data_IF_741744718610
#
_entry.id   IF_741744718610
#
_cell.length_a   1.000
_cell.length_b   1.000
_cell.length_c   1.000
_cell.angle_alpha   90.00
_cell.angle_beta   90.00
_cell.angle_gamma   90.00
#
_symmetry.space_group_name_H-M   'P 1'
#
loop_
_entity.id
_entity.type
_entity.pdbx_description
1 polymer ?
#
# COMPACT_ATOMS: atom_id res chain seq x y z
N UNK A 1 -0.70 -0.13 6.18
CA UNK A 1 -0.09 1.07 5.69
C UNK A 1 -0.84 2.60 6.60
N UNK A 2 0.24 3.66 7.10
CA UNK A 2 -0.45 4.68 7.60
C UNK A 2 -1.15 5.84 6.25
N UNK A 3 -1.54 5.51 5.32
CA UNK A 3 -1.64 6.17 4.11
C UNK A 3 -3.31 6.12 4.40
N UNK A 4 -3.79 4.95 4.73
CA UNK A 4 -5.14 4.49 4.86
C UNK A 4 -5.60 5.98 6.52
N UNK A 5 -4.93 6.00 7.26
CA UNK A 5 -4.92 6.57 8.83
C UNK A 5 -5.03 8.56 8.12
N UNK A 6 -4.15 8.16 7.21
CA UNK A 6 -3.69 10.27 6.90
C UNK A 6 -4.82 11.15 7.07
N UNK A 7 -4.70 11.99 7.17
CA UNK A 7 -5.88 13.01 6.53
C UNK A 7 -5.80 13.41 5.68
N UNK A 8 -6.63 13.84 4.35
CA UNK A 8 -6.94 14.13 3.12
C UNK A 8 -5.92 14.99 2.56
N UNK A 9 -5.58 16.15 3.16
CA UNK A 9 -4.59 16.48 2.85
C UNK A 9 -2.96 16.24 2.81
N UNK A 10 -3.30 15.31 3.87
CA UNK A 10 -1.46 14.33 3.95
C UNK A 10 -1.56 13.20 3.26
N UNK A 11 -2.92 12.81 2.55
CA UNK A 11 -2.45 11.80 1.47
C UNK A 11 -2.15 12.44 -0.02
N UNK A 12 -2.70 13.49 -0.15
CA UNK A 12 -2.59 14.39 -1.45
C UNK A 12 -0.78 14.78 -1.41
N UNK A 13 -0.70 15.11 -0.53
CA UNK A 13 0.47 16.06 -0.79
C UNK A 13 1.85 14.53 -0.13
N UNK A 14 1.30 13.21 -0.15
CA UNK A 14 2.25 12.10 0.71
C UNK A 14 3.02 12.15 1.97
N UNK A 15 2.38 13.47 2.98
CA UNK A 15 3.27 13.45 4.11
C UNK A 15 3.28 12.14 4.93
N UNK A 16 2.47 11.24 4.64
CA UNK A 16 2.54 10.12 5.80
C UNK A 16 4.23 9.09 5.21
N UNK A 17 4.41 9.11 4.01
CA UNK A 17 5.84 8.67 4.03
C UNK A 17 7.26 9.35 4.50
N UNK A 18 6.70 10.40 5.20
CA UNK A 18 8.11 11.05 5.33
C UNK A 18 8.85 10.55 6.79
N UNK A 19 7.70 9.45 7.47
CA UNK A 19 8.34 9.01 8.68
C UNK A 19 9.59 7.73 8.19
N UNK A 20 8.85 7.05 7.39
CA UNK A 20 9.69 5.94 6.41
C UNK A 20 11.23 6.92 5.96
N UNK A 21 10.91 7.78 5.31
CA UNK A 21 11.99 9.16 5.18
C UNK A 21 13.29 8.97 5.97
N UNK A 22 12.66 9.77 6.50
CA UNK A 22 13.84 10.12 8.37
C UNK A 22 14.30 8.96 9.13
N UNK A 23 13.83 7.85 8.39
CA UNK A 23 14.24 6.28 9.23
C UNK A 23 15.29 6.07 8.03
N UNK A 24 15.11 5.73 7.00
CA UNK A 24 16.26 5.67 6.10
C UNK A 24 17.32 6.58 5.85
N UNK A 25 16.40 7.70 6.25
CA UNK A 25 18.38 8.65 6.33
C UNK A 25 19.38 8.10 7.27
N UNK A 26 18.90 8.46 8.84
CA UNK A 26 19.64 8.16 10.10
C UNK A 26 19.93 6.34 9.97
N UNK A 27 19.25 5.19 9.49
CA UNK A 27 19.46 4.07 9.52
C UNK A 27 19.29 3.45 8.52
N UNK A 28 19.80 2.27 7.62
CA UNK A 28 19.36 1.32 6.62
C UNK A 28 18.08 0.90 6.87
N UNK A 29 17.20 0.51 5.79
CA UNK A 29 15.91 0.24 5.87
C UNK A 29 16.03 -1.43 5.91
N UNK A 30 15.26 -1.68 6.61
CA UNK A 30 15.28 -3.44 6.98
C UNK A 30 13.35 -4.17 6.42
N UNK A 31 13.29 -4.72 5.89
CA UNK A 31 12.15 -5.47 5.24
C UNK A 31 10.63 -5.19 6.71
N UNK A 32 11.00 -5.05 8.09
CA UNK A 32 10.57 -4.97 9.57
C UNK A 32 9.99 -3.69 9.33
N UNK A 33 10.49 -2.53 8.70
CA UNK A 33 10.63 -0.94 9.26
C UNK A 33 9.57 -0.52 7.56
N UNK A 34 9.37 -1.36 6.36
CA UNK A 34 8.44 -1.37 5.55
C UNK A 34 6.87 -1.24 5.72
N UNK A 35 6.04 -0.39 5.94
CA UNK A 35 4.93 -0.51 5.95
C UNK A 35 4.03 -2.14 5.11
N UNK A 36 3.17 -2.54 6.08
CA UNK A 36 2.88 -3.36 5.77
C UNK A 36 1.35 -2.56 4.42
N UNK A 37 1.33 -3.74 3.05
CA UNK A 37 0.52 -3.68 2.02
C UNK A 37 -0.99 -2.91 2.42
N UNK A 38 -2.02 -1.91 1.56
CA UNK A 38 -2.85 -1.45 2.42
C UNK A 38 -3.91 -2.61 1.68
N UNK A 39 -4.91 -3.63 2.72
CA UNK A 39 -5.76 -4.43 2.32
C UNK A 39 -6.37 -4.05 1.20
N UNK A 40 -6.88 -3.30 0.25
CA UNK A 40 -7.56 -2.77 -1.14
C UNK A 40 -6.50 -3.60 -2.18
N UNK A 41 -5.14 -3.47 -1.76
CA UNK A 41 -4.36 -3.30 -2.91
C UNK A 41 -3.16 -5.13 -3.05
N UNK A 42 -3.83 -5.47 -1.48
CA UNK A 42 -3.27 -7.10 -1.25
C UNK A 42 -3.98 -8.22 -2.66
N UNK A 43 -3.24 -9.08 -2.68
CA UNK A 43 -3.56 -9.88 -3.88
C UNK A 43 -4.49 -10.75 -3.30
N UNK A 44 -5.13 -11.15 -1.78
CA UNK A 44 -6.30 -11.49 -1.68
C UNK A 44 -7.34 -10.99 -1.73
N UNK A 45 -7.26 -9.82 -2.24
CA UNK A 45 -8.73 -8.94 -2.31
C UNK A 45 -8.76 -8.43 -3.80
N UNK A 46 -7.85 -8.45 -4.61
CA UNK A 46 -7.02 -7.96 -6.24
C UNK A 46 -7.59 -9.13 -7.14
N UNK A 47 -6.82 -10.30 -6.87
CA UNK A 47 -7.20 -11.49 -7.33
C UNK A 47 -8.61 -12.07 -7.70
N UNK A 48 -9.79 -12.33 -6.28
CA UNK A 48 -10.98 -12.64 -6.46
C UNK A 48 -11.73 -12.02 -7.74
N UNK A 49 -11.72 -10.69 -7.86
CA UNK A 49 -12.60 -10.30 -9.02
C UNK A 49 -12.28 -10.00 -9.99
N UNK A 50 -11.01 -10.05 -10.54
CA UNK A 50 -10.21 -10.56 -11.57
C UNK A 50 -10.44 -11.80 -12.40
N UNK A 51 -10.06 -12.72 -11.48
CA UNK A 51 -10.29 -14.00 -11.79
C UNK A 51 -11.89 -14.45 -12.27
N UNK A 52 -13.05 -13.51 -12.12
CA UNK A 52 -14.63 -13.76 -11.50
C UNK A 52 -14.58 -13.36 -13.25
N UNK A 53 -13.91 -11.80 -13.15
CA UNK A 53 -14.22 -11.03 -14.87
C UNK A 53 -13.54 -12.27 -16.07
N UNK A 54 -12.03 -12.53 -15.76
CA UNK A 54 -11.09 -13.06 -16.66
C UNK A 54 -12.13 -14.79 -16.95
N UNK A 55 -12.95 -15.29 -16.36
CA UNK A 55 -13.44 -16.33 -16.65
C UNK A 55 -14.74 -16.58 -17.48
N UNK A 56 -15.46 -15.10 -17.76
CA UNK A 56 -16.32 -14.69 -18.20
C UNK A 56 -15.92 -14.40 -19.52
N UNK A 57 -14.77 -13.54 -19.92
CA UNK A 57 -14.00 -13.68 -20.92
C UNK A 57 -13.91 -15.17 -22.18
N UNK A 58 -13.57 -15.57 -20.77
CA UNK A 58 -13.01 -17.17 -20.86
C UNK A 58 -13.99 -18.15 -22.08
N UNK A 59 -15.44 -17.97 -21.70
CA UNK A 59 -16.37 -18.32 -22.10
C UNK A 59 -16.58 -17.76 -23.66
#
# INVERSE_FOLDING_TARGET
CPEVSASFPSQIIFAWICSLLRTGYRKPLVEDDVFELNPRDQSRTVVPPFEKEWEKERK
#
